data_IF_286750438643
#
_entry.id   IF_286750438643
#
_cell.length_a   1.000
_cell.length_b   1.000
_cell.length_c   1.000
_cell.angle_alpha   90.00
_cell.angle_beta   90.00
_cell.angle_gamma   90.00
#
_symmetry.space_group_name_H-M   'P 1'
#
loop_
_entity.id
_entity.type
_entity.pdbx_description
1 polymer ?
#
# COMPACT_ATOMS: atom_id res chain seq x y z
N UNK A 1 -18.09 0.13 3.89
CA UNK A 1 -17.45 0.87 4.05
C UNK A 1 -16.45 1.19 5.21
N UNK A 2 -15.28 0.93 5.73
CA UNK A 2 -14.16 0.61 7.00
C UNK A 2 -13.97 1.80 6.82
N UNK A 3 -13.22 2.75 8.04
CA UNK A 3 -12.17 3.35 7.82
C UNK A 3 -11.35 2.70 8.73
N UNK A 4 -9.84 2.63 8.18
CA UNK A 4 -9.13 2.62 9.08
C UNK A 4 -8.09 3.64 9.73
N UNK A 5 -7.96 3.86 10.70
CA UNK A 5 -6.94 4.95 11.16
C UNK A 5 -6.03 4.17 11.39
N UNK A 6 -4.67 4.98 10.52
CA UNK A 6 -3.46 4.49 11.19
C UNK A 6 -2.84 4.81 12.51
N UNK A 7 -2.80 3.98 13.13
CA UNK A 7 -2.32 4.10 14.52
C UNK A 7 -0.59 3.71 15.03
N UNK A 8 -0.01 3.81 15.80
CA UNK A 8 1.31 3.97 15.88
C UNK A 8 1.94 2.54 15.59
N UNK A 9 1.42 1.23 16.12
CA UNK A 9 1.61 0.18 15.52
C UNK A 9 1.64 0.26 14.20
N UNK A 10 0.76 0.56 13.03
CA UNK A 10 0.65 0.40 11.76
C UNK A 10 1.68 1.35 10.79
N UNK A 11 2.01 2.01 12.05
CA UNK A 11 2.72 3.33 11.41
C UNK A 11 4.41 2.75 10.98
N UNK A 12 4.65 2.33 12.43
CA UNK A 12 5.80 1.38 12.69
C UNK A 12 5.92 0.47 11.85
N UNK A 13 5.25 -0.49 11.65
CA UNK A 13 4.75 -1.49 10.30
C UNK A 13 5.78 -0.98 9.03
N UNK A 14 4.61 -0.21 8.61
CA UNK A 14 4.85 0.77 7.49
C UNK A 14 6.28 1.21 7.31
N UNK A 15 6.82 1.73 8.44
CA UNK A 15 7.95 2.41 8.76
C UNK A 15 9.36 1.25 8.34
N UNK A 16 9.05 0.20 8.98
CA UNK A 16 10.15 -0.90 8.35
C UNK A 16 9.93 -1.77 7.21
N UNK A 17 8.88 -1.63 6.62
CA UNK A 17 8.70 -2.16 4.96
C UNK A 17 9.51 -0.72 4.53
N UNK A 18 9.34 0.93 4.52
CA UNK A 18 10.13 1.74 4.14
C UNK A 18 11.43 1.79 4.16
N UNK A 19 11.88 1.34 5.32
CA UNK A 19 13.46 1.32 5.75
C UNK A 19 14.17 -0.12 5.25
N UNK A 20 13.56 -0.67 4.40
CA UNK A 20 14.09 -1.96 3.99
C UNK A 20 14.04 -2.15 2.56
N UNK A 21 13.57 -1.32 1.70
CA UNK A 21 13.31 -0.94 -0.06
C UNK A 21 13.64 0.66 0.13
N UNK A 22 14.95 0.93 0.23
CA UNK A 22 15.13 2.41 -0.28
C UNK A 22 15.09 2.04 -1.65
N UNK A 23 15.28 1.55 -2.48
CA UNK A 23 15.95 1.15 -3.65
C UNK A 23 14.45 1.79 -4.49
N UNK A 24 13.55 1.62 -4.03
CA UNK A 24 12.11 2.15 -5.01
C UNK A 24 11.25 3.02 -4.26
N UNK A 25 10.45 4.48 -5.04
CA UNK A 25 10.23 5.03 -4.83
C UNK A 25 8.91 5.73 -4.31
N UNK A 26 8.35 4.57 -3.84
CA UNK A 26 7.28 4.26 -3.29
C UNK A 26 7.04 5.63 -1.86
N UNK A 27 5.96 6.25 -1.55
CA UNK A 27 5.76 6.98 -0.58
C UNK A 27 5.46 6.20 0.40
N UNK A 28 6.06 6.66 2.13
CA UNK A 28 5.45 6.44 2.82
C UNK A 28 4.41 5.70 2.69
N UNK A 29 3.29 6.40 2.49
CA UNK A 29 1.31 6.31 2.60
C UNK A 29 0.93 5.44 1.90
N UNK A 30 2.02 5.01 0.98
CA UNK A 30 1.89 3.58 -0.21
C UNK A 30 1.67 2.43 0.43
N UNK A 31 3.25 2.12 0.82
CA UNK A 31 4.07 1.40 2.22
C UNK A 31 2.62 0.98 3.59
N UNK A 32 2.24 1.86 4.15
CA UNK A 32 1.50 1.90 4.92
C UNK A 32 0.09 1.24 4.08
N UNK A 33 -0.16 1.76 3.04
CA UNK A 33 -1.79 1.12 2.12
C UNK A 33 -1.30 -0.61 2.06
N UNK A 34 -0.02 -0.71 1.46
CA UNK A 34 -0.01 -1.94 1.14
C UNK A 34 0.35 -3.08 3.19
N UNK A 35 0.84 -2.40 3.78
CA UNK A 35 0.72 -3.37 5.41
C UNK A 35 -0.76 -3.49 5.13
N UNK A 36 -1.29 -2.64 5.43
CA UNK A 36 -2.98 -2.66 5.87
C UNK A 36 -3.45 -3.75 4.76
N UNK A 37 -3.64 -3.86 3.49
CA UNK A 37 -3.87 -4.44 2.58
C UNK A 37 -3.75 -5.98 2.72
N UNK A 38 -2.23 -6.47 2.83
CA UNK A 38 -2.08 -7.44 3.13
C UNK A 38 -2.30 -8.08 4.56
N UNK A 39 -2.53 -7.27 5.36
CA UNK A 39 -2.79 -8.28 6.62
C UNK A 39 -4.68 -8.06 6.61
N UNK A 40 -5.34 -7.42 5.98
CA UNK A 40 -6.81 -7.75 5.50
C UNK A 40 -6.91 -8.80 4.25
N UNK A 41 -5.72 -9.02 3.96
CA UNK A 41 -6.05 -9.68 2.78
C UNK A 41 -6.92 -9.94 1.43
N UNK A 42 -6.80 -7.95 1.53
CA UNK A 42 -7.15 -7.38 -0.07
C UNK A 42 -6.46 -7.63 -0.49
N UNK A 43 -6.41 -7.91 -2.16
CA UNK A 43 -5.41 -7.75 -3.43
C UNK A 43 -6.10 -7.01 -4.31
N UNK A 44 -6.86 -6.01 -3.85
CA UNK A 44 -7.39 -5.33 -5.12
C UNK A 44 -7.37 -3.68 -4.77
N UNK A 45 -6.90 -3.01 -5.23
CA UNK A 45 -6.98 -1.47 -4.90
C UNK A 45 -7.84 -0.97 -6.17
N UNK A 46 -8.40 0.21 -5.35
CA UNK A 46 -9.28 1.17 -6.37
C UNK A 46 -8.54 2.59 -6.19
N UNK A 47 -7.20 2.79 -6.79
CA UNK A 47 -6.18 3.51 -7.48
C UNK A 47 -5.70 3.90 -8.61
N UNK A 48 -5.20 5.17 -8.77
CA UNK A 48 -4.65 5.45 -10.81
C UNK A 48 -3.09 5.63 -10.07
N UNK A 49 -2.45 5.11 -9.45
CA UNK A 49 -1.38 4.97 -9.23
C UNK A 49 -0.35 3.82 -9.84
N UNK A 50 0.36 3.32 -10.30
CA UNK A 50 1.15 2.17 -10.84
C UNK A 50 1.90 1.63 -9.63
N UNK A 51 2.02 2.40 -8.43
CA UNK A 51 2.61 1.75 -7.16
C UNK A 51 2.13 0.37 -6.54
N UNK A 52 1.08 0.69 -6.61
CA UNK A 52 0.00 -0.99 -5.91
C UNK A 52 0.05 -1.98 -7.32
N UNK A 53 0.43 -1.70 -8.50
CA UNK A 53 0.46 -2.35 -9.68
C UNK A 53 2.11 -3.54 -9.01
N UNK A 54 2.77 -2.24 -8.95
CA UNK A 54 4.06 -2.62 -8.80
C UNK A 54 4.69 -3.95 -7.39
N UNK A 55 3.37 -3.58 -6.40
CA UNK A 55 3.49 -4.13 -5.43
C UNK A 55 2.75 -5.32 -5.36
N UNK A 56 2.63 -5.63 -6.27
CA UNK A 56 1.48 -7.06 -6.65
C UNK A 56 -0.05 -6.73 -6.88
N UNK A 57 -0.73 -6.15 -6.16
CA UNK A 57 -2.28 -5.84 -6.26
C UNK A 57 -2.45 -5.33 -7.67
N UNK A 58 -4.00 -5.72 -7.63
CA UNK A 58 -4.87 -5.62 -8.50
C UNK A 58 -5.58 -4.33 -8.61
N UNK A 59 -5.41 -3.47 -9.47
CA UNK A 59 -6.17 -2.14 -9.68
C UNK A 59 -7.11 -1.97 -10.19
N UNK A 60 -8.15 -1.15 -9.73
CA UNK A 60 -9.18 -0.62 -10.46
C UNK A 60 -9.45 0.93 -10.71
N UNK A 61 -9.94 1.21 -11.77
CA UNK A 61 -9.98 0.56 -13.23
C UNK A 61 -8.43 0.00 -13.70
N UNK A 62 -8.79 -1.39 -14.72
CA UNK A 62 -7.54 -1.76 -15.02
C UNK A 62 -6.93 -1.40 -16.29
N UNK A 63 -7.33 -0.02 -16.70
CA UNK A 63 -7.07 0.62 -17.68
C UNK A 63 -6.19 1.51 -17.26
N UNK A 64 -4.73 1.82 -17.87
CA UNK A 64 -4.43 2.74 -17.52
C UNK A 64 -4.79 4.08 -17.88
N UNK A 65 -4.84 5.03 -16.83
CA UNK A 65 -4.59 7.10 -16.96
C UNK A 65 -3.34 7.27 -17.96
#
# INVERSE_FOLDING_TARGET
>A
MKLIQVDETLFHEGWKIFQQHQDKRYLLTDRISFAIMRKLSIDTALAFDKHFRQAGFHLLPDRPV
#
